data_IF_807602481319
#
_entry.id   IF_807602481319
#
_cell.length_a   1.000
_cell.length_b   1.000
_cell.length_c   1.000
_cell.angle_alpha   90.00
_cell.angle_beta   90.00
_cell.angle_gamma   90.00
#
_symmetry.space_group_name_H-M   'P 1'
#
loop_
_entity.id
_entity.type
_entity.pdbx_description
1 polymer ?
#
# COMPACT_ATOMS: atom_id res chain seq x y z
N UNK A 1 -8.85 -20.15 -2.34
CA UNK A 1 -8.37 -18.82 -1.62
C UNK A 1 -8.32 -17.80 -2.04
N UNK A 2 -9.31 -17.00 -2.42
CA UNK A 2 -9.03 -15.60 -3.29
C UNK A 2 -7.94 -14.88 -2.34
N UNK A 3 -6.87 -14.88 -2.91
CA UNK A 3 -5.66 -13.73 -2.15
C UNK A 3 -6.16 -12.27 -2.46
N UNK A 4 -6.92 -11.60 -1.56
CA UNK A 4 -7.30 -10.33 -1.45
C UNK A 4 -6.18 -9.15 -1.96
N UNK A 5 -5.95 -9.06 -3.26
CA UNK A 5 -4.73 -8.07 -3.07
C UNK A 5 -5.30 -5.88 -3.31
N UNK A 6 -4.65 -5.84 -2.01
CA UNK A 6 -4.79 -4.40 -2.23
C UNK A 6 -3.84 -3.58 -3.31
N UNK A 7 -4.73 -2.80 -3.42
CA UNK A 7 -3.91 -1.68 -4.13
C UNK A 7 -3.02 -0.23 -3.16
N UNK A 8 -1.88 0.28 -3.44
CA UNK A 8 -1.75 1.25 -2.93
C UNK A 8 -0.80 2.41 -3.88
N UNK A 9 -1.04 3.41 -3.92
CA UNK A 9 -0.75 4.30 -4.37
C UNK A 9 0.19 5.40 -3.70
N UNK A 10 1.82 5.44 -4.35
CA UNK A 10 2.83 5.83 -3.14
C UNK A 10 2.28 7.73 -3.54
N UNK A 11 2.40 8.50 -2.35
CA UNK A 11 1.88 9.76 -2.27
C UNK A 11 2.96 10.66 -3.09
N UNK A 12 4.16 10.72 -3.16
CA UNK A 12 5.27 11.13 -3.47
C UNK A 12 5.81 10.49 -5.16
N UNK A 13 5.72 9.73 -5.60
CA UNK A 13 6.25 9.68 -6.77
C UNK A 13 4.58 8.50 -7.71
N UNK A 14 3.71 8.78 -7.22
CA UNK A 14 2.35 7.93 -7.57
C UNK A 14 2.37 6.68 -8.16
N UNK A 15 3.43 6.17 -8.14
CA UNK A 15 3.63 4.86 -8.33
C UNK A 15 3.08 3.85 -7.69
N UNK A 16 2.41 2.57 -7.72
CA UNK A 16 1.39 1.54 -7.72
C UNK A 16 1.98 0.49 -7.19
N UNK A 17 1.80 -0.24 -6.31
CA UNK A 17 2.27 -1.24 -6.63
C UNK A 17 0.95 -1.92 -5.04
N UNK A 18 0.99 -3.35 -5.10
CA UNK A 18 0.40 -4.14 -4.56
C UNK A 18 0.91 -4.34 -2.50
N UNK A 19 0.05 -4.81 -1.85
CA UNK A 19 0.22 -4.85 -0.73
C UNK A 19 -0.53 -6.28 0.07
N UNK A 20 -0.59 -6.91 1.04
CA UNK A 20 -1.31 -8.30 1.35
C UNK A 20 -2.41 -7.21 2.78
N UNK A 21 -3.84 -7.73 2.51
CA UNK A 21 -4.58 -6.67 3.33
C UNK A 21 -4.53 -7.15 5.14
N UNK A 22 -4.04 -8.42 5.22
CA UNK A 22 -2.91 -8.43 6.56
C UNK A 22 -1.88 -7.23 7.53
N UNK A 23 -1.32 -6.72 6.31
CA UNK A 23 -0.64 -5.09 6.63
C UNK A 23 -1.43 -4.16 7.07
N UNK A 24 -2.77 -3.89 6.28
CA UNK A 24 -3.71 -2.57 6.80
C UNK A 24 -4.52 -3.29 8.36
N UNK A 25 -4.28 -4.24 8.58
CA UNK A 25 -4.70 -4.39 10.37
C UNK A 25 -3.32 -4.65 11.25
N UNK A 26 -2.32 -4.43 10.94
CA UNK A 26 -1.08 -4.30 11.88
C UNK A 26 -1.14 -2.55 11.99
N UNK A 27 -1.25 -2.16 13.42
CA UNK A 27 -1.14 -0.86 14.22
C UNK A 27 0.43 -0.24 14.16
N UNK A 28 0.38 0.88 13.13
CA UNK A 28 1.82 1.17 13.12
C UNK A 28 2.41 1.16 11.92
N UNK A 29 2.08 -0.07 10.90
CA UNK A 29 2.55 -0.11 9.95
C UNK A 29 2.91 1.09 8.76
N UNK A 30 4.35 0.63 7.65
CA UNK A 30 4.15 1.57 7.42
C UNK A 30 4.72 1.31 5.80
N UNK A 31 4.54 1.91 4.43
CA UNK A 31 4.37 0.77 3.22
C UNK A 31 5.88 1.72 3.15
N UNK A 32 6.40 0.69 2.57
CA UNK A 32 8.16 1.82 1.92
C UNK A 32 8.11 1.56 0.40
N UNK A 33 8.24 2.65 -0.16
CA UNK A 33 7.52 2.70 -1.60
C UNK A 33 8.90 2.18 -2.45
N UNK A 34 8.87 1.08 -3.31
CA UNK A 34 9.85 0.61 -4.08
C UNK A 34 10.46 1.41 -4.92
N UNK A 35 9.53 2.03 -5.47
CA UNK A 35 10.31 3.10 -6.86
C UNK A 35 10.59 4.32 -5.81
N UNK A 36 10.62 5.31 -5.46
CA UNK A 36 11.33 6.08 -4.58
C UNK A 36 11.54 6.41 -3.15
N UNK A 37 11.21 5.09 -2.82
CA UNK A 37 11.98 4.84 -1.26
C UNK A 37 11.36 5.44 -0.24
N UNK A 38 10.01 5.99 -0.49
CA UNK A 38 9.21 7.31 0.56
C UNK A 38 8.56 6.19 1.58
N UNK A 39 8.31 6.27 2.64
CA UNK A 39 7.62 5.79 3.99
C UNK A 39 6.44 6.50 4.27
N UNK A 40 5.59 5.56 4.26
CA UNK A 40 4.31 6.16 4.40
C UNK A 40 2.87 5.06 4.89
N UNK A 41 1.91 5.72 5.93
CA UNK A 41 1.41 4.89 6.17
C UNK A 41 0.11 4.25 5.69
N UNK A 42 -0.24 3.38 4.78
CA UNK A 42 -0.89 2.81 3.71
C UNK A 42 -2.65 2.70 3.81
N UNK A 43 -3.18 3.62 5.00
CA UNK A 43 -4.20 2.88 5.52
C UNK A 43 -5.22 4.58 4.37
N UNK A 44 -4.00 5.95 4.42
CA UNK A 44 -5.03 6.67 3.59
C UNK A 44 -4.24 6.31 2.03
N UNK A 45 -3.29 5.46 1.74
CA UNK A 45 -3.22 5.95 0.70
C UNK A 45 -3.99 4.44 -0.18
N UNK A 46 -4.74 3.37 0.30
CA UNK A 46 -5.19 2.82 -0.66
C UNK A 46 -6.28 3.10 -1.67
N UNK A 47 -5.91 2.61 -2.97
CA UNK A 47 -7.19 2.84 -4.32
C UNK A 47 -7.62 1.55 -4.78
N UNK A 48 -9.01 1.70 -5.03
CA UNK A 48 -9.48 0.64 -5.64
C UNK A 48 -8.88 0.25 -6.79
N UNK A 49 -8.97 -1.48 -7.23
CA UNK A 49 -8.35 -1.93 -8.59
C UNK A 49 -9.57 -0.97 -9.32
N UNK A 50 -9.51 0.06 -10.89
CA UNK A 50 -10.32 0.23 -11.61
C UNK A 50 -10.52 -0.55 -12.76
#
# INVERSE_FOLDING_TARGET
MTQDIIYVQCPRCAGRFYIHPEFLTIQGAYCHCPHCAQEFAPSSHTVANA
#
